data_IF_176019764237
#
_entry.id   IF_176019764237
#
_cell.length_a   1.000
_cell.length_b   1.000
_cell.length_c   1.000
_cell.angle_alpha   90.00
_cell.angle_beta   90.00
_cell.angle_gamma   90.00
#
_symmetry.space_group_name_H-M   'P 1'
#
loop_
_entity.id
_entity.type
_entity.pdbx_description
1 polymer ?
#
# COMPACT_ATOMS: atom_id res chain seq x y z
N UNK A 1 21.67 -3.54 9.10
CA UNK A 1 21.15 -1.80 8.84
C UNK A 1 21.20 -1.34 9.27
N UNK A 2 21.55 0.05 10.62
CA UNK A 2 21.22 0.71 11.42
C UNK A 2 21.02 2.19 11.08
N UNK A 3 20.18 2.74 11.31
CA UNK A 3 19.58 4.48 10.82
C UNK A 3 19.71 5.32 12.12
N UNK A 4 20.41 6.11 12.75
CA UNK A 4 20.25 6.91 13.57
C UNK A 4 20.10 8.46 13.07
N UNK A 5 18.51 8.62 13.40
CA UNK A 5 17.54 10.54 13.10
C UNK A 5 18.28 11.45 14.14
N UNK A 6 19.07 11.93 14.26
CA UNK A 6 19.28 13.09 14.99
C UNK A 6 18.53 14.09 15.08
N UNK A 7 18.69 14.77 16.60
CA UNK A 7 17.91 16.08 16.71
C UNK A 7 16.62 16.50 16.21
N UNK A 8 15.62 15.35 16.15
CA UNK A 8 14.47 15.49 15.34
C UNK A 8 13.17 15.92 16.65
N UNK A 9 12.20 16.45 16.73
CA UNK A 9 11.66 16.69 17.19
C UNK A 9 10.54 15.58 17.58
N UNK A 10 10.16 14.95 18.49
CA UNK A 10 9.34 13.77 18.83
C UNK A 10 8.20 14.32 19.99
N UNK A 11 7.15 14.10 19.92
CA UNK A 11 6.19 14.94 21.07
C UNK A 11 6.62 16.12 21.94
N UNK A 12 6.69 16.97 21.35
CA UNK A 12 7.64 18.09 21.70
C UNK A 12 8.85 18.29 22.28
N UNK A 13 9.67 17.38 21.90
CA UNK A 13 10.86 17.25 22.72
C UNK A 13 11.82 16.80 21.75
N UNK A 14 12.69 17.92 21.24
CA UNK A 14 14.21 16.87 20.58
C UNK A 14 14.66 15.77 20.78
N UNK A 15 14.94 14.57 20.27
CA UNK A 15 15.32 13.69 20.44
C UNK A 15 15.80 13.01 19.39
N UNK A 16 16.49 12.09 19.72
CA UNK A 16 17.53 10.83 18.34
C UNK A 16 16.60 9.96 18.04
N UNK A 17 16.36 9.40 17.06
CA UNK A 17 15.93 7.88 17.00
C UNK A 17 16.63 6.90 15.90
N UNK A 18 16.93 5.76 17.10
CA UNK A 18 17.76 4.65 16.63
C UNK A 18 16.70 3.34 15.54
N UNK A 19 17.17 3.16 14.69
CA UNK A 19 16.30 2.16 13.66
C UNK A 19 17.54 1.59 13.28
N UNK A 20 17.14 -0.36 13.82
CA UNK A 20 17.85 -1.36 13.85
C UNK A 20 16.69 -2.21 12.78
N UNK A 21 17.12 -2.75 11.48
CA UNK A 21 16.75 -3.50 10.73
C UNK A 21 15.62 -2.65 10.21
N UNK A 22 14.54 -3.54 10.97
CA UNK A 22 13.08 -2.41 10.41
C UNK A 22 12.31 -1.84 11.33
N UNK A 23 13.00 -2.04 12.93
CA UNK A 23 12.14 -2.09 13.62
C UNK A 23 13.16 -0.49 14.27
N UNK A 24 12.03 0.64 15.43
CA UNK A 24 12.57 1.43 16.27
C UNK A 24 12.88 0.80 17.39
N UNK A 25 14.26 0.88 17.14
CA UNK A 25 15.18 0.01 18.65
C UNK A 25 15.24 0.87 20.00
N UNK A 26 15.30 2.60 19.62
CA UNK A 26 15.25 3.44 21.09
C UNK A 26 15.15 4.83 20.23
N UNK A 27 14.43 5.64 21.53
CA UNK A 27 14.37 7.12 21.15
C UNK A 27 14.76 7.65 22.55
N UNK A 28 15.90 8.66 22.47
CA UNK A 28 16.42 8.82 23.26
C UNK A 28 17.02 10.21 22.91
N UNK A 29 17.30 11.19 24.05
CA UNK A 29 18.39 12.58 23.47
C UNK A 29 19.58 11.75 23.70
N UNK A 30 20.07 12.11 22.73
CA UNK A 30 22.08 11.72 23.02
C UNK A 30 22.82 10.37 22.82
N UNK A 31 21.79 9.69 21.82
CA UNK A 31 22.45 8.58 20.95
C UNK A 31 23.50 8.40 20.53
N UNK A 32 24.70 7.82 20.98
CA UNK A 32 25.91 7.63 20.49
C UNK A 32 25.28 6.56 18.41
N UNK A 33 26.06 7.24 17.43
CA UNK A 33 25.78 5.98 16.18
C UNK A 33 26.61 4.70 16.05
N UNK A 34 25.95 3.80 16.14
CA UNK A 34 26.54 2.36 16.18
C UNK A 34 27.25 2.89 14.72
N UNK A 35 28.34 1.70 14.99
CA UNK A 35 29.40 1.64 13.70
C UNK A 35 29.02 1.18 12.61
N UNK A 36 28.79 1.97 11.65
CA UNK A 36 28.45 1.46 10.17
C UNK A 36 26.66 2.26 9.98
N UNK A 37 26.24 3.04 11.15
CA UNK A 37 25.19 3.21 10.90
C UNK A 37 25.38 4.64 10.26
N UNK A 38 23.96 4.72 9.28
CA UNK A 38 23.85 6.21 8.70
C UNK A 38 22.95 7.18 9.42
N UNK A 39 23.56 8.27 9.69
CA UNK A 39 23.11 9.60 10.33
C UNK A 39 22.46 10.50 9.61
N UNK A 40 20.99 10.70 9.63
CA UNK A 40 19.81 11.70 9.31
C UNK A 40 19.98 12.97 10.37
N UNK A 41 20.34 13.95 9.39
CA UNK A 41 20.21 14.99 10.12
C UNK A 41 18.62 15.38 10.31
N UNK A 42 18.21 15.48 11.65
CA UNK A 42 16.93 16.13 12.25
C UNK A 42 16.37 16.85 12.19
N UNK A 43 17.43 17.71 12.73
CA UNK A 43 17.01 19.66 12.77
C UNK A 43 16.03 20.45 12.28
N UNK A 44 15.52 21.18 12.57
CA UNK A 44 14.03 21.77 11.99
C UNK A 44 12.92 20.30 11.48
N UNK A 45 13.00 19.52 11.64
CA UNK A 45 12.35 17.99 11.52
C UNK A 45 11.56 17.90 12.72
N UNK A 46 10.37 17.28 12.42
CA UNK A 46 9.50 16.65 13.05
C UNK A 46 8.92 14.76 12.92
N UNK A 47 9.37 14.16 13.84
CA UNK A 47 8.56 12.53 13.31
C UNK A 47 7.54 12.44 13.90
N UNK A 48 6.63 12.14 12.78
CA UNK A 48 5.08 11.64 12.99
C UNK A 48 5.22 10.01 12.97
N UNK A 49 4.28 9.51 13.34
CA UNK A 49 3.60 8.24 12.55
C UNK A 49 3.21 8.28 11.18
N UNK A 50 3.76 7.32 10.42
CA UNK A 50 3.16 7.27 8.92
C UNK A 50 1.56 7.17 9.01
N UNK A 51 1.17 8.04 7.75
CA UNK A 51 -0.21 7.68 7.41
C UNK A 51 -0.88 6.57 6.73
N UNK A 52 -1.80 6.26 6.91
CA UNK A 52 -2.43 4.88 6.66
C UNK A 52 -3.48 5.47 5.80
N UNK A 53 -3.45 4.90 4.63
CA UNK A 53 -4.65 5.20 3.51
C UNK A 53 -5.49 3.68 3.76
N UNK A 54 -6.71 4.18 4.39
CA UNK A 54 -7.90 3.03 4.51
C UNK A 54 -9.05 2.69 2.97
N UNK A 55 -8.40 2.97 1.98
CA UNK A 55 -9.17 3.13 0.90
C UNK A 55 -8.52 2.94 -0.48
N UNK A 56 -8.21 2.36 -1.39
CA UNK A 56 -7.57 2.35 -2.52
C UNK A 56 -7.93 1.49 -3.48
N UNK A 57 -8.29 2.07 -4.82
CA UNK A 57 -7.55 1.06 -5.72
C UNK A 57 -6.43 1.61 -6.61
N UNK A 58 -5.74 0.57 -6.03
CA UNK A 58 -3.73 1.67 -5.92
C UNK A 58 -3.64 1.66 -7.72
N UNK A 59 -4.09 0.96 -8.53
CA UNK A 59 -3.64 0.72 -9.68
C UNK A 59 -3.86 1.62 -10.82
N UNK A 60 -5.37 2.00 -10.23
CA UNK A 60 -6.08 3.37 -11.19
C UNK A 60 -5.52 4.84 -10.78
N UNK A 61 -4.20 4.59 -10.95
CA UNK A 61 -3.49 5.45 -10.59
C UNK A 61 -2.78 5.98 -12.07
N UNK A 62 -2.78 4.94 -12.73
CA UNK A 62 -2.83 5.66 -14.50
C UNK A 62 -4.25 5.69 -14.93
N UNK A 63 -5.36 5.40 -14.44
CA UNK A 63 -6.27 6.49 -14.75
C UNK A 63 -6.71 8.08 -14.63
N UNK A 64 -5.76 8.46 -13.74
CA UNK A 64 -6.10 9.71 -13.20
C UNK A 64 -6.11 10.67 -14.69
N UNK A 65 -7.09 11.42 -14.40
CA UNK A 65 -7.99 12.90 -14.81
C UNK A 65 -8.48 12.01 -16.35
N UNK A 66 -9.07 10.77 -16.22
CA UNK A 66 -9.30 10.00 -17.19
C UNK A 66 -11.20 9.86 -16.87
N UNK A 67 -11.89 10.67 -17.55
CA UNK A 67 -13.03 10.67 -17.44
C UNK A 67 -13.67 11.94 -15.86
N UNK A 68 -12.49 13.04 -16.08
CA UNK A 68 -13.49 13.83 -14.89
C UNK A 68 -14.55 14.52 -15.25
N UNK A 69 -15.25 15.05 -13.72
CA UNK A 69 -16.35 15.47 -13.96
C UNK A 69 -17.85 14.98 -14.57
N UNK A 70 -17.79 13.84 -14.16
CA UNK A 70 -19.06 12.85 -14.88
C UNK A 70 -19.90 12.18 -13.65
N UNK A 71 -21.01 12.18 -14.05
CA UNK A 71 -22.03 11.21 -13.00
C UNK A 71 -21.53 9.35 -12.67
N UNK A 72 -21.21 9.30 -11.57
CA UNK A 72 -20.73 7.92 -11.27
C UNK A 72 -21.12 7.02 -11.99
N UNK A 73 -22.26 6.34 -12.31
CA UNK A 73 -22.47 5.40 -13.02
C UNK A 73 -22.01 6.14 -14.62
N UNK A 74 -21.61 7.05 -15.15
CA UNK A 74 -21.27 7.30 -16.36
C UNK A 74 -20.00 7.36 -16.68
N UNK A 75 -19.35 7.63 -15.38
CA UNK A 75 -17.68 7.59 -15.44
C UNK A 75 -17.19 5.75 -15.09
N UNK A 76 -18.16 5.40 -14.37
CA UNK A 76 -17.73 3.78 -14.64
C UNK A 76 -18.46 2.77 -15.85
N UNK A 77 -19.46 2.69 -16.49
CA UNK A 77 -19.93 2.57 -17.20
C UNK A 77 -19.05 2.45 -18.66
N UNK A 78 -19.22 3.80 -18.87
CA UNK A 78 -18.74 4.51 -20.43
C UNK A 78 -16.83 4.55 -20.65
N UNK A 79 -16.37 4.93 -18.93
CA UNK A 79 -14.68 5.20 -18.92
C UNK A 79 -13.97 4.21 -18.20
N UNK A 80 -14.07 3.48 -17.43
CA UNK A 80 -13.54 2.91 -16.29
C UNK A 80 -13.73 1.21 -16.56
N UNK A 81 -14.93 0.76 -16.39
CA UNK A 81 -14.89 -0.80 -16.73
C UNK A 81 -14.51 -1.00 -18.24
N UNK A 82 -14.71 -0.34 -19.39
CA UNK A 82 -14.13 -0.93 -20.43
C UNK A 82 -12.72 -0.65 -20.89
N UNK A 83 -12.20 -0.01 -20.13
CA UNK A 83 -10.16 0.31 -20.11
C UNK A 83 -9.94 -0.61 -19.00
N UNK A 84 -10.39 -0.84 -17.98
CA UNK A 84 -10.08 -2.03 -16.96
C UNK A 84 -10.41 -3.79 -17.05
N UNK A 85 -11.43 -3.76 -18.23
CA UNK A 85 -11.68 -5.18 -18.99
C UNK A 85 -10.47 -5.59 -19.87
N UNK A 86 -9.27 -3.86 -20.40
CA UNK A 86 -8.49 -4.62 -20.99
C UNK A 86 -7.36 -4.45 -20.32
N UNK A 87 -7.35 -4.14 -18.91
CA UNK A 87 -6.07 -4.25 -17.90
C UNK A 87 -5.43 -5.61 -18.07
N UNK A 88 -4.07 -5.75 -18.11
CA UNK A 88 -3.18 -6.65 -17.90
C UNK A 88 -2.87 -6.78 -16.59
N UNK A 89 -2.20 -8.15 -15.91
CA UNK A 89 -1.70 -8.15 -14.49
C UNK A 89 -0.20 -7.18 -14.90
N UNK A 90 0.42 -7.19 -15.59
CA UNK A 90 1.49 -5.99 -15.97
C UNK A 90 1.00 -4.87 -15.85
N UNK A 91 0.09 -4.04 -16.52
CA UNK A 91 -0.50 -2.65 -16.31
C UNK A 91 -1.13 -2.62 -14.84
N UNK A 92 -1.64 -3.78 -13.82
CA UNK A 92 -1.63 -3.71 -12.55
C UNK A 92 -0.55 -3.40 -11.63
N UNK A 93 0.55 -4.31 -11.84
CA UNK A 93 2.00 -4.22 -11.96
C UNK A 93 2.39 -2.82 -11.48
N UNK A 94 2.51 -2.31 -12.47
CA UNK A 94 3.03 -1.12 -13.24
C UNK A 94 2.23 0.18 -12.46
N UNK A 95 0.81 0.04 -12.13
CA UNK A 95 -0.40 1.11 -11.85
C UNK A 95 0.11 1.00 -10.10
N UNK A 96 0.18 -0.25 -9.34
CA UNK A 96 0.78 -0.08 -8.25
C UNK A 96 2.00 0.20 -7.75
N UNK A 97 3.05 -0.06 -8.62
CA UNK A 97 4.23 0.81 -8.43
C UNK A 97 4.36 2.03 -8.32
N UNK A 98 3.54 2.54 -9.49
CA UNK A 98 3.08 4.26 -9.34
C UNK A 98 2.49 4.78 -7.68
N UNK A 99 1.94 3.34 -7.61
CA UNK A 99 0.72 4.11 -6.48
C UNK A 99 1.66 4.12 -5.43
N UNK A 100 2.62 3.56 -4.65
CA UNK A 100 3.20 3.25 -4.36
C UNK A 100 4.49 4.52 -4.22
N UNK A 101 5.23 4.65 -5.17
CA UNK A 101 5.86 5.75 -5.36
C UNK A 101 5.86 7.18 -4.55
N UNK A 102 3.54 7.38 -5.01
CA UNK A 102 3.43 8.76 -4.61
C UNK A 102 3.04 8.62 -3.08
N UNK A 103 2.81 7.29 -2.49
CA UNK A 103 2.57 7.24 -1.16
C UNK A 103 3.88 7.33 -0.59
N UNK A 104 4.44 6.61 -0.96
CA UNK A 104 5.78 7.13 -0.22
C UNK A 104 6.78 8.46 -0.13
N UNK A 105 6.65 9.20 -1.30
CA UNK A 105 6.45 10.50 -1.52
C UNK A 105 5.61 11.49 -0.68
N UNK A 106 4.86 11.10 -0.10
CA UNK A 106 3.33 11.49 0.76
C UNK A 106 3.34 11.29 2.41
N UNK A 107 4.31 10.31 2.90
CA UNK A 107 4.49 9.95 3.62
C UNK A 107 3.44 8.94 4.55
N UNK A 108 2.65 8.51 3.33
CA UNK A 108 1.95 6.55 3.64
C UNK A 108 2.40 5.76 3.57
N UNK A 109 2.85 4.75 4.45
CA UNK A 109 3.38 3.86 5.08
C UNK A 109 2.64 2.53 4.80
N UNK A 110 1.18 2.79 4.62
CA UNK A 110 0.36 1.33 4.83
C UNK A 110 -0.83 1.50 4.18
N UNK A 111 -1.29 0.37 3.52
CA UNK A 111 -2.56 0.98 2.51
C UNK A 111 -3.50 -0.11 3.13
N UNK A 112 -4.91 0.35 2.25
CA UNK A 112 -5.45 -0.87 2.43
C UNK A 112 -6.01 -0.91 0.52
N UNK A 113 -5.99 -2.44 0.15
CA UNK A 113 -6.33 -2.02 -1.73
C UNK A 113 -7.31 -3.21 -1.50
N UNK A 114 -8.20 -3.49 -2.68
CA UNK A 114 -9.19 -3.21 -3.37
C UNK A 114 -8.68 -3.43 -4.79
N UNK A 115 -8.26 -4.49 -5.47
CA UNK A 115 -8.42 -4.52 -7.24
C UNK A 115 -8.10 -5.96 -7.43
N UNK A 116 -8.65 -5.89 -9.06
CA UNK A 116 -8.03 -6.90 -9.70
C UNK A 116 -6.56 -7.20 -9.74
N UNK A 117 -6.56 -8.97 -9.97
CA UNK A 117 -4.67 -8.73 -9.90
C UNK A 117 -4.27 -9.01 -8.95
N UNK A 118 -4.46 -8.76 -7.20
CA UNK A 118 -3.71 -8.62 -6.29
C UNK A 118 -2.50 -9.39 -6.08
N UNK A 119 -1.88 -9.96 -6.72
CA UNK A 119 -0.91 -10.80 -6.44
C UNK A 119 0.68 -10.05 -7.33
N UNK A 120 -0.36 -9.22 -8.25
CA UNK A 120 0.64 -7.90 -8.75
C UNK A 120 0.93 -7.03 -8.02
N UNK A 121 -0.24 -6.69 -7.02
CA UNK A 121 0.19 -5.54 -6.30
C UNK A 121 1.22 -5.90 -5.22
N UNK A 122 0.62 -6.96 -5.02
CA UNK A 122 1.58 -7.40 -3.76
C UNK A 122 3.00 -7.69 -3.73
N UNK A 123 3.43 -7.99 -5.32
CA UNK A 123 4.54 -7.91 -5.74
C UNK A 123 5.79 -6.42 -5.58
N UNK A 124 4.55 -5.59 -6.18
CA UNK A 124 4.93 -4.22 -6.06
C UNK A 124 4.73 -3.67 -4.71
N UNK A 125 4.55 -3.60 -4.00
CA UNK A 125 4.53 -3.36 -2.40
C UNK A 125 5.44 -4.29 -2.14
N UNK A 126 5.96 -5.25 -2.35
CA UNK A 126 7.17 -6.13 -2.06
C UNK A 126 8.12 -5.55 -1.77
N UNK A 127 8.86 -4.74 -3.42
CA UNK A 127 9.66 -4.27 -4.21
C UNK A 127 10.03 -2.85 -3.37
N UNK A 128 7.95 -1.98 -3.45
CA UNK A 128 8.81 -0.90 -2.66
C UNK A 128 8.74 -0.54 -1.37
N UNK A 129 8.53 -1.41 -0.78
CA UNK A 129 9.08 -1.74 1.01
C UNK A 129 8.13 -0.94 1.78
N UNK A 130 6.59 -0.66 1.16
CA UNK A 130 5.14 -0.27 1.67
C UNK A 130 4.84 -1.68 2.65
N UNK A 131 3.91 -1.46 3.43
CA UNK A 131 3.08 -2.38 4.01
C UNK A 131 1.56 -2.20 3.80
N UNK A 132 0.78 -3.09 3.18
CA UNK A 132 -0.58 -3.92 2.48
C UNK A 132 -1.57 -4.36 2.99
N UNK A 133 -2.40 -4.11 3.08
CA UNK A 133 -3.58 -4.86 3.23
C UNK A 133 -4.48 -4.90 1.76
N UNK A 134 -4.39 -5.97 1.14
CA UNK A 134 -5.04 -6.52 0.11
C UNK A 134 -6.00 -7.34 -0.11
N UNK A 135 -6.77 -7.12 -1.02
CA UNK A 135 -8.26 -7.64 -1.19
C UNK A 135 -8.36 -8.60 -2.98
N UNK A 136 -8.22 -9.71 -3.00
CA UNK A 136 -9.35 -9.95 -4.41
C UNK A 136 -11.05 -9.11 -4.33
N UNK A 137 -10.91 -8.77 -5.17
CA UNK A 137 -12.94 -7.98 -5.32
C UNK A 137 -13.42 -8.98 -5.66
N UNK A 138 -15.14 -9.47 -4.23
CA UNK A 138 -15.80 -10.29 -4.26
C UNK A 138 -16.88 -9.05 -4.55
N UNK A 139 -17.52 -9.24 -5.92
CA UNK A 139 -18.01 -8.64 -6.70
C UNK A 139 -19.29 -9.58 -7.44
N UNK A 140 -20.27 -10.37 -7.13
CA UNK A 140 -21.05 -11.58 -7.73
C UNK A 140 -22.34 -10.85 -8.45
N UNK A 141 -22.94 -9.85 -8.01
CA UNK A 141 -24.14 -9.24 -8.73
C UNK A 141 -25.45 -10.25 -8.50
N UNK A 142 -25.61 -10.68 -7.43
CA UNK A 142 -26.52 -11.62 -7.40
C UNK A 142 -26.32 -12.76 -8.11
N UNK A 143 -24.87 -13.29 -8.36
CA UNK A 143 -25.42 -14.79 -9.39
C UNK A 143 -24.21 -15.69 -8.40
N UNK A 144 -24.84 -16.66 -8.27
CA UNK A 144 -24.40 -17.87 -7.22
C UNK A 144 -23.11 -18.41 -7.53
N UNK A 145 -23.48 -18.52 -8.96
CA UNK A 145 -21.95 -19.28 -9.67
C UNK A 145 -21.22 -18.31 -9.62
N UNK A 146 -20.89 -17.33 -9.51
CA UNK A 146 -19.83 -16.07 -9.58
C UNK A 146 -19.61 -15.80 -7.95
N UNK A 147 -20.43 -15.82 -7.45
CA UNK A 147 -20.06 -15.88 -5.88
C UNK A 147 -19.43 -17.19 -5.42
N UNK A 148 -19.67 -18.64 -6.02
CA UNK A 148 -18.96 -19.57 -5.68
C UNK A 148 -17.49 -19.42 -5.94
N UNK A 149 -17.21 -18.72 -6.98
CA UNK A 149 -16.06 -18.77 -7.88
C UNK A 149 -14.89 -17.72 -7.35
N UNK A 150 -15.52 -16.72 -7.25
CA UNK A 150 -15.24 -15.61 -6.10
C UNK A 150 -14.45 -16.00 -4.98
N UNK A 151 -15.13 -16.90 -4.17
CA UNK A 151 -15.26 -17.19 -2.92
C UNK A 151 -14.06 -18.29 -3.13
N UNK A 152 -13.97 -19.40 -3.77
CA UNK A 152 -12.84 -20.67 -4.26
C UNK A 152 -11.25 -19.50 -4.67
N UNK A 153 -11.67 -18.31 -5.61
CA UNK A 153 -10.27 -17.52 -5.66
C UNK A 153 -9.93 -16.58 -4.44
N UNK A 154 -10.59 -16.56 -3.50
CA UNK A 154 -9.92 -15.44 -2.24
C UNK A 154 -9.31 -16.85 -1.52
N UNK A 155 -9.85 -18.05 -0.89
CA UNK A 155 -9.24 -18.92 -0.67
C UNK A 155 -7.29 -19.18 -1.52
N UNK A 156 -7.81 -19.54 -2.82
CA UNK A 156 -6.50 -19.33 -3.76
C UNK A 156 -5.44 -18.32 -3.54
N UNK A 157 -5.78 -17.15 -3.70
CA UNK A 157 -5.24 -16.00 -3.17
C UNK A 157 -4.54 -16.10 -1.75
N UNK A 158 -5.65 -16.67 -0.66
CA UNK A 158 -5.01 -16.60 0.68
C UNK A 158 -3.85 -17.40 1.08
N UNK A 159 -3.58 -18.60 0.28
CA UNK A 159 -2.60 -19.79 0.42
C UNK A 159 -1.18 -18.95 -0.71
N UNK A 160 -1.29 -18.09 -1.88
CA UNK A 160 0.01 -17.57 -2.07
C UNK A 160 0.15 -16.42 -1.36
N UNK A 161 -0.70 -15.72 -0.84
CA UNK A 161 -0.59 -14.23 -0.03
C UNK A 161 0.95 -14.67 1.19
N UNK A 162 0.96 -16.58 1.73
CA UNK A 162 1.51 -16.84 2.55
C UNK A 162 3.30 -16.67 1.83
N UNK A 163 3.51 -16.54 0.60
CA UNK A 163 5.16 -16.29 -0.04
C UNK A 163 5.37 -14.70 0.09
N UNK A 164 4.72 -13.88 0.77
CA UNK A 164 4.99 -12.47 0.30
C UNK A 164 5.85 -12.15 2.40
N UNK A 165 6.23 -11.01 2.08
CA UNK A 165 6.81 -10.81 3.72
C UNK A 165 5.49 -10.63 4.89
N UNK A 166 5.77 -10.42 5.79
CA UNK A 166 4.37 -9.75 6.75
C UNK A 166 4.41 -8.35 6.95
N UNK A 167 4.95 -7.96 6.01
CA UNK A 167 4.13 -6.50 5.50
C UNK A 167 3.30 -6.61 4.82
N UNK A 168 2.85 -7.33 3.99
CA UNK A 168 1.60 -7.79 3.26
C UNK A 168 1.03 -8.96 3.41
N UNK A 169 -1.04 -8.03 3.48
CA UNK A 169 -1.63 -9.53 4.52
C UNK A 169 -3.15 -9.73 2.98
N UNK A 170 -3.30 -10.81 2.97
CA UNK A 170 -4.42 -10.85 2.59
C UNK A 170 -5.99 -10.34 3.46
N UNK A 171 -6.62 -9.89 2.53
CA UNK A 171 -7.71 -9.74 3.49
C UNK A 171 -9.25 -9.83 2.44
N UNK A 172 -10.41 -9.86 2.97
CA UNK A 172 -11.46 -10.07 1.81
C UNK A 172 -12.34 -8.67 2.10
N UNK A 173 -12.57 -8.54 0.29
CA UNK A 173 -12.93 -7.69 -0.08
C UNK A 173 -14.42 -7.37 -0.53
N UNK A 174 -15.38 -7.83 0.37
CA UNK A 174 -16.82 -7.32 -0.57
C UNK A 174 -16.52 -6.21 -0.72
N UNK A 175 -17.11 -6.25 -2.52
CA UNK A 175 -17.05 -4.58 -3.09
C UNK A 175 -18.77 -4.31 -3.02
N UNK A 176 -19.93 -4.94 -3.19
CA UNK A 176 -21.14 -3.95 -3.15
C UNK A 176 -22.52 -5.34 -2.62
N UNK A 177 -23.51 -5.45 -2.18
CA UNK A 177 -24.60 -6.39 -1.95
C UNK A 177 -25.63 -6.65 -2.97
#
# INVERSE_FOLDING_TARGET
MSILIKNVLHQDKLTDVLIECNRIARIASGISAPAGAEVLDGTDKAIIPGFINTHTHASMTLFRGYGDDLPLMTWLEDYIWPVEAQMTAHDVYVGARLACLEMLRSGTTCFLDMYMHPLETAKAVEEMGLRAHLSYTLFDQGNAERAELDRKRSYEYFDRFKEFSDRITFTLGPHAI
#
